data_IF_792763329821
#
_entry.id   IF_792763329821
#
_cell.length_a   1.000
_cell.length_b   1.000
_cell.length_c   1.000
_cell.angle_alpha   90.00
_cell.angle_beta   90.00
_cell.angle_gamma   90.00
#
_symmetry.space_group_name_H-M   'P 1'
#
loop_
_entity.id
_entity.type
_entity.pdbx_description
1 polymer ?
#
# COMPACT_ATOMS: atom_id res chain seq x y z
N UNK A 1 15.61 3.82 -16.16
CA UNK A 1 14.32 3.13 -16.65
C UNK A 1 14.11 2.48 -14.86
N UNK A 2 12.80 3.07 -14.81
CA UNK A 2 12.29 3.62 -13.40
C UNK A 2 11.06 4.73 -13.88
N UNK A 3 10.41 4.27 -15.06
CA UNK A 3 9.60 6.00 -15.54
C UNK A 3 8.66 5.52 -16.23
N UNK A 4 7.68 5.18 -15.50
CA UNK A 4 5.60 4.80 -15.67
C UNK A 4 5.28 4.38 -14.63
N UNK A 5 5.73 3.24 -13.94
CA UNK A 5 5.02 2.51 -13.27
C UNK A 5 5.31 2.44 -11.70
N UNK A 6 6.27 3.32 -11.01
CA UNK A 6 6.15 3.84 -9.89
C UNK A 6 4.93 4.59 -9.16
N UNK A 7 5.11 5.34 -10.34
CA UNK A 7 4.06 6.29 -9.69
C UNK A 7 2.19 5.64 -9.54
N UNK A 8 1.69 4.87 -10.52
CA UNK A 8 1.03 4.07 -10.51
C UNK A 8 0.43 3.25 -9.42
N UNK A 9 1.97 2.47 -8.56
CA UNK A 9 1.85 1.52 -7.58
C UNK A 9 1.40 2.51 -5.84
N UNK A 10 1.84 3.52 -6.15
CA UNK A 10 2.19 4.80 -4.98
C UNK A 10 -0.03 5.13 -5.16
N UNK A 11 -0.48 5.41 -6.21
CA UNK A 11 -1.51 6.03 -6.48
C UNK A 11 -2.48 4.68 -6.02
N UNK A 12 -1.91 3.17 -6.60
CA UNK A 12 -2.59 1.84 -5.93
C UNK A 12 -2.61 2.09 -4.04
N UNK A 13 -2.14 1.91 -3.89
CA UNK A 13 -1.97 1.54 -2.07
C UNK A 13 -1.78 3.11 -1.62
N UNK A 14 -2.86 3.93 -2.10
CA UNK A 14 -3.41 5.45 -1.43
C UNK A 14 -4.51 5.18 -1.86
N UNK A 15 -4.86 4.24 -2.76
CA UNK A 15 -6.55 3.44 -3.13
C UNK A 15 -6.89 2.32 -2.64
N UNK A 16 -5.88 1.27 -2.24
CA UNK A 16 -6.42 0.14 -1.28
C UNK A 16 -6.45 0.18 -0.58
N UNK A 17 -5.81 1.40 0.63
CA UNK A 17 -6.72 1.83 1.72
C UNK A 17 -8.21 2.50 0.98
N UNK A 18 -8.67 1.56 0.74
CA UNK A 18 -10.41 1.79 0.76
C UNK A 18 -10.89 2.37 2.11
N UNK A 19 -10.46 2.68 3.28
CA UNK A 19 -11.03 2.87 4.38
C UNK A 19 -10.39 4.52 4.40
N UNK A 20 -9.45 5.35 4.04
CA UNK A 20 -9.48 6.61 4.33
C UNK A 20 -10.80 7.51 3.58
N UNK A 21 -11.21 6.78 2.34
CA UNK A 21 -12.88 7.95 2.43
C UNK A 21 -14.02 7.39 2.95
N UNK A 22 -13.66 5.66 3.91
CA UNK A 22 -14.40 5.45 4.84
C UNK A 22 -14.70 6.29 6.05
N UNK A 23 -13.74 6.97 6.68
CA UNK A 23 -13.34 6.92 7.76
C UNK A 23 -14.33 8.34 8.26
N UNK A 24 -14.71 8.36 9.17
CA UNK A 24 -15.84 9.81 9.61
C UNK A 24 -15.30 10.41 10.99
N UNK A 25 -14.43 9.68 11.53
CA UNK A 25 -14.06 10.23 12.86
C UNK A 25 -12.46 10.93 12.87
N UNK A 26 -12.84 12.21 13.07
CA UNK A 26 -11.28 12.86 12.96
C UNK A 26 -10.44 12.70 13.77
N UNK A 27 -10.06 12.05 14.80
CA UNK A 27 -9.49 11.83 15.23
C UNK A 27 -8.25 10.37 14.93
N UNK A 28 -9.01 9.63 13.89
CA UNK A 28 -8.92 9.01 13.26
C UNK A 28 -7.83 9.07 11.86
N UNK A 29 -8.46 10.26 11.53
CA UNK A 29 -7.66 11.29 10.18
C UNK A 29 -6.15 11.97 10.90
N UNK A 30 -6.51 12.36 11.85
CA UNK A 30 -5.20 12.97 12.14
C UNK A 30 -4.06 12.32 12.62
N UNK A 31 -4.37 10.90 13.08
CA UNK A 31 -3.15 10.03 13.63
C UNK A 31 -2.95 9.52 12.10
N UNK A 32 -3.51 9.24 10.77
CA UNK A 32 -3.55 8.72 9.98
C UNK A 32 -2.47 9.82 9.23
N UNK A 33 -2.78 10.97 9.40
CA UNK A 33 -2.14 12.15 8.41
C UNK A 33 -0.49 12.39 9.69
N UNK A 34 -0.87 11.82 10.41
CA UNK A 34 0.74 11.89 11.47
C UNK A 34 1.32 11.17 11.14
N UNK A 35 0.88 9.75 10.65
CA UNK A 35 1.94 8.77 10.17
C UNK A 35 2.68 8.89 8.96
N UNK A 36 1.84 9.27 7.93
CA UNK A 36 2.11 9.29 6.72
C UNK A 36 2.98 10.61 6.54
N UNK A 37 2.94 11.34 7.15
CA UNK A 37 3.90 12.37 7.38
C UNK A 37 5.48 11.99 8.10
N UNK A 38 5.48 11.10 9.09
CA UNK A 38 6.49 10.98 9.80
C UNK A 38 7.27 9.23 8.90
N UNK A 39 6.41 8.63 7.67
CA UNK A 39 7.07 8.10 6.88
C UNK A 39 7.59 8.59 5.66
N UNK A 40 7.13 10.05 5.28
CA UNK A 40 7.78 10.67 4.27
C UNK A 40 9.19 11.02 4.76
N UNK A 41 9.30 11.31 6.31
CA UNK A 41 10.24 12.50 6.83
C UNK A 41 11.13 11.06 6.46
N UNK A 42 10.79 9.64 6.82
CA UNK A 42 11.89 8.93 7.03
C UNK A 42 12.57 8.49 5.81
N UNK A 43 12.00 8.79 4.86
CA UNK A 43 12.35 8.43 3.51
C UNK A 43 12.94 8.92 2.77
N UNK A 44 12.85 10.76 2.75
CA UNK A 44 13.29 11.87 2.37
C UNK A 44 14.67 11.99 2.99
N UNK A 45 15.12 11.49 4.56
CA UNK A 45 16.05 11.50 5.30
C UNK A 45 17.09 10.21 4.95
N UNK A 46 16.34 9.34 3.94
CA UNK A 46 17.45 8.32 3.68
C UNK A 46 17.53 7.70 4.91
N UNK A 47 16.72 7.07 5.72
CA UNK A 47 16.68 6.27 6.88
C UNK A 47 16.08 5.02 6.88
N UNK A 48 15.02 5.04 5.39
CA UNK A 48 14.69 3.59 5.10
C UNK A 48 15.54 2.63 4.38
N UNK A 49 15.86 1.04 4.54
CA UNK A 49 16.79 0.18 3.99
C UNK A 49 15.88 0.07 2.50
N UNK A 50 16.80 0.15 1.41
CA UNK A 50 16.44 -0.29 0.01
C UNK A 50 14.94 -1.24 -0.16
N UNK A 51 15.18 -1.80 0.75
CA UNK A 51 14.40 -3.37 1.38
C UNK A 51 12.76 -2.72 1.87
N UNK A 52 12.87 -2.32 2.63
CA UNK A 52 11.94 -1.15 3.62
C UNK A 52 10.95 -0.55 2.15
N UNK A 53 11.25 0.00 1.69
CA UNK A 53 10.92 1.14 0.14
C UNK A 53 10.39 0.13 -0.84
N UNK A 54 11.22 -1.30 -1.29
CA UNK A 54 10.50 -2.17 -1.98
C UNK A 54 9.24 -3.11 -1.51
N UNK A 55 9.22 -3.13 -0.47
CA UNK A 55 7.77 -3.70 0.10
C UNK A 55 6.70 -2.92 0.26
N UNK A 56 6.54 -1.94 -0.14
CA UNK A 56 5.52 -1.05 -0.79
C UNK A 56 5.03 -1.79 -1.89
N UNK A 57 5.93 -1.97 -2.76
CA UNK A 57 5.35 -2.14 -4.80
C UNK A 57 4.91 -3.45 -4.64
N UNK A 58 5.13 -4.37 -3.45
CA UNK A 58 4.58 -5.27 -3.61
C UNK A 58 4.54 -6.55 -4.82
N UNK A 59 5.52 -6.13 -5.65
CA UNK A 59 6.13 -6.80 -7.38
C UNK A 59 6.17 -8.05 -7.38
N UNK A 60 5.97 -9.09 -6.04
CA UNK A 60 5.88 -10.36 -6.18
C UNK A 60 5.48 -11.21 -5.40
N UNK A 61 4.32 -10.68 -5.11
CA UNK A 61 2.73 -11.26 -4.12
C UNK A 61 1.91 -11.20 -5.36
N UNK A 62 1.56 -13.00 -5.98
CA UNK A 62 0.91 -12.49 -6.76
C UNK A 62 -0.88 -12.50 -5.84
N UNK A 63 -1.42 -11.73 -6.70
CA UNK A 63 -2.35 -11.17 -6.57
C UNK A 63 -3.36 -12.32 -5.91
N UNK A 64 -4.05 -12.00 -4.51
CA UNK A 64 -5.07 -13.10 -4.46
C UNK A 64 -6.35 -13.68 -5.25
N UNK A 65 -6.62 -14.27 -5.83
CA UNK A 65 -8.31 -14.72 -6.69
C UNK A 65 -8.87 -13.75 -6.03
N UNK A 66 -9.67 -12.95 -6.19
CA UNK A 66 -10.84 -12.15 -5.63
C UNK A 66 -12.11 -12.72 -6.26
N UNK A 67 -12.02 -13.71 -7.18
CA UNK A 67 -13.10 -14.74 -7.41
C UNK A 67 -13.41 -16.11 -6.76
N UNK A 68 -14.57 -16.23 -6.21
CA UNK A 68 -15.07 -17.32 -5.26
C UNK A 68 -14.34 -18.71 -6.04
N UNK A 69 -14.49 -18.59 -7.75
CA UNK A 69 -14.42 -19.80 -8.56
C UNK A 69 -12.66 -20.23 -8.11
N UNK A 70 -12.05 -19.14 -8.93
CA UNK A 70 -10.56 -19.24 -8.57
C UNK A 70 -10.21 -19.47 -7.35
N UNK A 71 -10.67 -19.07 -6.31
CA UNK A 71 -10.15 -19.48 -4.66
C UNK A 71 -10.28 -21.20 -4.35
N UNK A 72 -12.11 -21.07 -5.12
CA UNK A 72 -11.99 -22.48 -4.67
C UNK A 72 -11.20 -24.08 -5.52
N UNK A 73 -11.11 -23.58 -6.85
CA UNK A 73 -9.72 -24.38 -7.57
C UNK A 73 -8.37 -23.98 -7.00
N UNK A 74 -8.10 -23.12 -6.34
CA UNK A 74 -6.93 -22.91 -5.61
C UNK A 74 -6.42 -23.94 -4.30
N UNK A 75 -7.03 -24.14 -3.52
CA UNK A 75 -7.24 -25.39 -3.30
C UNK A 75 -6.73 -24.92 -1.47
N UNK A 76 -7.13 -23.29 -1.39
CA UNK A 76 -7.50 -22.29 -0.57
C UNK A 76 -8.32 -22.58 0.18
N UNK A 77 -8.58 -22.31 1.25
CA UNK A 77 -10.07 -22.44 2.20
C UNK A 77 -9.96 -21.15 2.50
#
# INVERSE_FOLDING_TARGET
MFTSDSANCLWLDFNKTHMIRDVTDIRVIDMLVTKGRMELEESVKGWKQKSHVMMYFGQTVQKKPKDFLSRFFSGLE
#
